data_IF_125341818526
#
_entry.id   IF_125341818526
#
_cell.length_a   1.000
_cell.length_b   1.000
_cell.length_c   1.000
_cell.angle_alpha   90.00
_cell.angle_beta   90.00
_cell.angle_gamma   90.00
#
_symmetry.space_group_name_H-M   'P 1'
#
loop_
_entity.id
_entity.type
_entity.pdbx_description
1 polymer ?
#
# COMPACT_ATOMS: atom_id res chain seq x y z
N UNK A 1 11.75 7.92 11.73
CA UNK A 1 10.62 8.57 12.07
C UNK A 1 9.98 7.46 11.37
N UNK A 2 8.97 7.29 12.17
CA UNK A 2 7.89 6.05 11.29
C UNK A 2 6.60 7.27 10.97
N UNK A 3 6.59 7.13 9.65
CA UNK A 3 5.52 8.27 9.17
C UNK A 3 4.47 7.13 9.43
N UNK A 4 3.50 7.33 10.88
CA UNK A 4 2.46 7.22 10.43
C UNK A 4 1.25 7.17 9.38
N UNK A 5 1.46 6.56 8.32
CA UNK A 5 0.31 6.80 6.94
C UNK A 5 -0.46 6.76 7.42
N UNK A 6 -1.59 7.78 7.19
CA UNK A 6 -2.79 7.70 7.08
C UNK A 6 -3.47 6.24 6.49
N UNK A 7 -4.34 5.72 7.29
CA UNK A 7 -4.75 4.67 6.99
C UNK A 7 -5.70 4.57 5.63
N UNK A 8 -6.19 5.77 4.94
CA UNK A 8 -6.96 6.13 4.01
C UNK A 8 -5.64 5.94 2.67
N UNK A 9 -4.43 5.92 3.20
CA UNK A 9 -3.26 6.16 2.19
C UNK A 9 -3.21 4.64 1.74
N UNK A 10 -3.28 3.54 3.03
CA UNK A 10 -3.02 2.33 2.78
C UNK A 10 -4.00 1.49 2.25
N UNK A 11 -5.29 2.13 2.15
CA UNK A 11 -6.60 1.50 1.24
C UNK A 11 -6.68 2.10 0.61
N UNK A 12 -6.30 3.20 -0.34
CA UNK A 12 -5.73 3.50 -1.71
C UNK A 12 -4.83 2.64 -2.16
N UNK A 13 -3.79 2.55 -1.81
CA UNK A 13 -2.74 1.86 -2.23
C UNK A 13 -3.20 0.53 -2.44
N UNK A 14 -3.73 -0.24 -1.56
CA UNK A 14 -4.33 -1.62 -1.55
C UNK A 14 -5.59 -1.45 -3.25
N UNK A 15 -6.46 -0.30 -3.04
CA UNK A 15 -7.38 -0.20 -4.04
C UNK A 15 -6.81 -0.36 -5.42
N UNK A 16 -5.82 0.33 -5.65
CA UNK A 16 -4.96 0.16 -6.61
C UNK A 16 -4.12 -0.66 -6.99
N UNK A 17 -3.84 -1.51 -6.12
CA UNK A 17 -3.31 -3.13 -6.45
C UNK A 17 -4.50 -3.97 -6.79
N UNK A 18 -5.84 -3.92 -6.37
CA UNK A 18 -6.66 -4.77 -6.40
C UNK A 18 -7.19 -4.26 -8.00
N UNK A 19 -7.18 -3.05 -8.37
CA UNK A 19 -6.97 -3.03 -9.65
C UNK A 19 -6.42 -3.36 -10.86
N UNK A 20 -5.24 -4.02 -10.51
CA UNK A 20 -4.47 -4.51 -11.41
C UNK A 20 -3.30 -3.38 -11.25
N UNK A 21 -2.88 -2.78 -10.76
CA UNK A 21 -1.48 -1.70 -10.56
C UNK A 21 -0.30 -2.59 -9.94
N UNK A 22 0.12 -2.64 -11.10
CA UNK A 22 1.88 -2.97 -10.09
C UNK A 22 1.80 -2.04 -9.32
N UNK A 23 2.81 -2.68 -8.48
CA UNK A 23 3.63 -2.56 -6.73
C UNK A 23 4.46 -1.16 -6.79
N UNK A 24 5.16 -1.92 -7.90
CA UNK A 24 6.48 -0.64 -8.28
C UNK A 24 5.71 1.00 -8.77
N UNK A 25 4.24 0.65 -9.30
CA UNK A 25 3.43 2.43 -9.98
C UNK A 25 3.01 2.48 -9.17
N UNK A 26 2.25 1.75 -7.83
CA UNK A 26 1.79 2.65 -6.54
C UNK A 26 2.63 3.12 -5.68
N UNK A 27 3.96 2.32 -5.51
CA UNK A 27 5.45 3.29 -4.69
C UNK A 27 5.73 4.13 -5.63
N UNK A 28 5.25 4.74 -6.45
CA UNK A 28 5.48 5.85 -7.44
C UNK A 28 4.77 6.68 -7.15
N UNK A 29 3.67 6.30 -7.47
CA UNK A 29 2.12 6.97 -7.32
C UNK A 29 2.12 7.41 -5.85
N UNK A 30 2.71 6.66 -4.67
CA UNK A 30 2.32 7.25 -3.49
C UNK A 30 3.42 8.08 -2.89
N UNK A 31 4.61 7.79 -3.28
CA UNK A 31 6.02 8.01 -2.75
C UNK A 31 6.48 7.64 -1.74
N UNK A 32 5.77 6.37 -1.64
CA UNK A 32 5.99 5.29 -0.35
C UNK A 32 6.87 3.98 -0.91
N UNK A 33 7.91 3.23 -0.17
CA UNK A 33 8.54 2.47 -0.55
C UNK A 33 8.10 1.05 -0.40
N UNK A 34 8.39 0.09 -1.62
CA UNK A 34 7.81 -1.35 -2.17
C UNK A 34 8.27 -1.91 -0.88
N UNK A 35 8.63 -1.95 0.61
CA UNK A 35 8.40 -2.81 1.27
C UNK A 35 7.34 -2.25 2.21
N UNK A 36 7.14 -1.10 2.20
CA UNK A 36 5.70 -0.95 3.01
C UNK A 36 4.50 -0.90 2.57
N UNK A 37 4.26 -0.95 0.91
CA UNK A 37 2.94 -1.26 0.66
C UNK A 37 3.04 -3.04 1.04
N UNK A 38 4.26 -4.05 0.83
CA UNK A 38 4.20 -5.37 0.91
C UNK A 38 3.94 -5.40 2.56
N UNK A 39 3.89 -4.54 3.42
CA UNK A 39 3.62 -4.74 4.66
C UNK A 39 1.73 -4.32 4.79
N UNK A 40 1.63 -3.29 4.21
CA UNK A 40 -0.05 -3.17 3.78
C UNK A 40 -0.94 -3.90 3.24
N UNK A 41 -0.31 -4.72 2.33
CA UNK A 41 -1.00 -5.95 1.76
C UNK A 41 -1.14 -7.29 2.07
N UNK A 42 0.05 -7.55 2.99
CA UNK A 42 0.02 -8.69 3.94
C UNK A 42 -0.70 -8.23 5.37
N UNK A 43 -1.35 -7.17 6.19
CA UNK A 43 -1.71 -6.91 6.94
C UNK A 43 -3.37 -6.79 6.57
N UNK A 44 -4.04 -6.64 5.10
CA UNK A 44 -5.15 -6.49 4.58
C UNK A 44 -5.80 -7.83 4.20
N UNK A 45 -4.66 -9.12 3.72
CA UNK A 45 -4.89 -10.39 3.30
C UNK A 45 -5.25 -11.20 4.68
N UNK A 46 -4.67 -10.76 6.06
CA UNK A 46 -4.45 -11.37 7.67
C UNK A 46 -5.69 -10.86 8.04
N UNK A 47 -6.21 -10.18 7.49
CA UNK A 47 -7.44 -9.17 7.88
C UNK A 47 -9.07 -10.27 7.19
N UNK A 48 -8.63 -11.45 6.52
CA UNK A 48 -9.62 -12.27 5.57
C UNK A 48 -10.28 -12.97 6.41
#
# INVERSE_FOLDING_TARGET
MAVAYSKDLGERALRWMASGRSMSRVSRLLDVSGPTLYKWRSQANSRV
#
